data_IF_266990537265
#
_entry.id   IF_266990537265
#
_cell.length_a   1.000
_cell.length_b   1.000
_cell.length_c   1.000
_cell.angle_alpha   90.00
_cell.angle_beta   90.00
_cell.angle_gamma   90.00
#
_symmetry.space_group_name_H-M   'P 1'
#
loop_
_entity.id
_entity.type
_entity.pdbx_description
1 polymer ?
#
# COMPACT_ATOMS: atom_id res chain seq x y z
N UNK A 1 12.24 -11.44 30.18
CA UNK A 1 11.93 -12.39 29.62
C UNK A 1 11.78 -11.98 27.95
N UNK A 2 11.89 -11.87 26.97
CA UNK A 2 11.77 -11.81 26.04
C UNK A 2 10.48 -12.63 25.64
N UNK A 3 9.33 -12.02 24.97
CA UNK A 3 8.54 -12.50 24.56
C UNK A 3 7.95 -11.50 23.24
N UNK A 4 8.47 -12.64 21.59
CA UNK A 4 8.17 -12.02 20.74
C UNK A 4 6.73 -12.05 20.04
N UNK A 5 5.78 -11.54 20.38
CA UNK A 5 4.43 -11.23 19.57
C UNK A 5 4.33 -10.99 17.62
N UNK A 6 5.20 -11.75 17.07
CA UNK A 6 5.33 -12.78 15.53
C UNK A 6 6.34 -11.66 15.04
N UNK A 7 5.95 -9.69 15.24
CA UNK A 7 6.27 -8.67 14.23
C UNK A 7 6.47 -7.64 14.85
N UNK A 8 6.65 -7.41 15.80
CA UNK A 8 7.01 -5.78 16.93
C UNK A 8 7.31 -6.85 18.14
N UNK A 9 8.37 -5.85 18.62
CA UNK A 9 9.24 -5.70 20.36
C UNK A 9 8.03 -5.37 21.33
N UNK A 10 6.25 -5.39 20.74
CA UNK A 10 5.91 -5.64 22.23
C UNK A 10 5.75 -6.28 23.21
N UNK A 11 5.68 -6.02 24.55
CA UNK A 11 5.49 -6.45 25.77
C UNK A 11 4.23 -6.51 25.81
N UNK A 12 4.18 -7.92 26.78
CA UNK A 12 2.45 -8.47 27.03
C UNK A 12 1.78 -6.64 27.40
N UNK A 13 2.27 -5.84 28.43
CA UNK A 13 1.92 -4.93 28.76
C UNK A 13 0.95 -4.17 27.68
N UNK A 14 1.75 -3.86 27.02
CA UNK A 14 1.70 -3.30 25.10
C UNK A 14 0.52 -3.61 24.46
N UNK A 15 0.28 -4.92 24.55
CA UNK A 15 -0.67 -5.35 23.92
C UNK A 15 -1.90 -5.98 24.79
N UNK A 16 -1.97 -5.78 26.06
CA UNK A 16 -2.96 -5.92 27.12
C UNK A 16 -3.65 -4.44 26.87
N UNK A 17 -2.67 -3.23 26.62
CA UNK A 17 -3.43 -1.56 26.16
C UNK A 17 -3.38 -1.67 24.89
N UNK A 18 -3.09 -1.97 24.07
CA UNK A 18 -3.38 -2.18 22.64
C UNK A 18 -4.79 -3.07 22.12
N UNK A 19 -5.05 -4.16 22.91
CA UNK A 19 -6.36 -4.50 22.65
C UNK A 19 -7.63 -4.57 23.49
N UNK A 20 -7.27 -3.51 24.61
CA UNK A 20 -7.31 -3.01 25.90
C UNK A 20 -8.86 -4.21 26.51
N UNK A 21 -7.70 -5.09 26.58
CA UNK A 21 -7.97 -6.39 27.61
C UNK A 21 -7.66 -5.80 29.26
N UNK A 22 -8.32 -7.01 29.93
CA UNK A 22 -8.59 -6.33 31.30
C UNK A 22 -7.48 -7.01 32.05
N UNK A 23 -7.13 -5.73 32.80
CA UNK A 23 -5.74 -6.07 33.68
C UNK A 23 -5.30 -7.15 34.77
N UNK A 24 -4.59 -7.64 34.11
CA UNK A 24 -4.18 -8.94 34.83
C UNK A 24 -4.38 -10.29 33.33
N UNK A 25 -4.68 -10.47 32.39
CA UNK A 25 -4.35 -10.61 31.05
C UNK A 25 -3.42 -11.37 30.73
N UNK A 26 -2.45 -10.92 31.14
CA UNK A 26 -0.90 -11.00 31.00
C UNK A 26 -0.48 -12.54 30.90
N UNK A 27 -1.29 -13.21 31.90
CA UNK A 27 -0.65 -14.43 32.76
C UNK A 27 -1.74 -15.70 32.03
N UNK A 28 -2.59 -15.01 31.32
CA UNK A 28 -3.61 -16.08 30.18
C UNK A 28 -2.86 -15.79 29.16
N UNK A 29 -2.22 -14.46 28.49
CA UNK A 29 -1.55 -14.85 27.42
C UNK A 29 -0.39 -15.57 27.17
N UNK A 30 0.25 -15.06 28.26
CA UNK A 30 1.08 -16.05 28.53
C UNK A 30 1.02 -17.66 28.18
N UNK A 31 0.33 -18.31 29.24
CA UNK A 31 -0.05 -19.74 29.05
C UNK A 31 -0.91 -20.03 27.53
N UNK A 32 -1.16 -18.99 26.79
CA UNK A 32 -1.62 -19.22 25.78
C UNK A 32 -0.38 -19.53 24.46
N UNK A 33 0.42 -18.17 24.78
CA UNK A 33 1.76 -18.29 23.73
C UNK A 33 2.17 -19.88 23.97
N UNK A 34 2.31 -20.20 25.44
CA UNK A 34 3.22 -21.36 25.43
C UNK A 34 2.65 -22.24 25.08
N UNK A 35 1.21 -22.48 25.42
CA UNK A 35 0.35 -23.82 24.89
C UNK A 35 0.54 -24.18 23.23
N UNK A 36 0.77 -22.76 22.94
CA UNK A 36 0.21 -22.89 21.08
C UNK A 36 1.56 -23.08 20.13
N UNK A 37 2.58 -22.16 20.86
CA UNK A 37 3.37 -22.03 20.34
C UNK A 37 4.50 -23.18 19.09
N UNK A 38 4.17 -24.15 19.79
CA UNK A 38 4.55 -25.03 19.02
C UNK A 38 3.11 -25.48 17.90
N UNK A 39 2.12 -25.64 17.88
CA UNK A 39 0.70 -25.85 16.95
C UNK A 39 0.93 -24.70 16.05
N UNK A 40 1.62 -23.47 16.06
CA UNK A 40 1.52 -22.32 15.32
C UNK A 40 3.15 -22.78 14.03
N UNK A 41 3.97 -23.51 14.67
CA UNK A 41 5.30 -24.34 13.81
C UNK A 41 4.50 -25.42 12.94
N UNK A 42 3.93 -25.73 13.62
CA UNK A 42 3.23 -27.22 12.47
C UNK A 42 2.03 -26.23 11.12
N UNK A 43 0.96 -25.42 11.69
CA UNK A 43 0.19 -24.31 10.86
C UNK A 43 0.75 -23.92 10.45
N UNK A 44 2.50 -23.68 10.02
CA UNK A 44 2.94 -22.85 9.31
C UNK A 44 2.94 -23.65 7.39
N UNK A 45 3.50 -24.69 7.76
CA UNK A 45 3.42 -25.50 6.72
C UNK A 45 2.07 -25.73 5.93
N UNK A 46 1.06 -25.22 6.31
CA UNK A 46 -0.62 -25.37 5.90
C UNK A 46 -1.27 -24.24 5.68
N UNK A 47 -0.64 -23.10 5.95
CA UNK A 47 -1.47 -21.45 5.43
C UNK A 47 -1.06 -21.32 4.12
N UNK A 48 -2.17 -21.27 3.42
CA UNK A 48 -2.01 -20.46 2.07
C UNK A 48 -1.04 -19.23 1.82
N UNK A 49 -0.12 -18.68 1.56
CA UNK A 49 0.55 -17.60 1.02
C UNK A 49 -0.14 -16.46 1.33
N UNK A 50 -1.06 -16.02 2.33
CA UNK A 50 -2.00 -14.65 2.36
C UNK A 50 -1.12 -13.41 3.29
N UNK A 51 -0.55 -14.08 4.34
CA UNK A 51 -0.38 -13.41 5.13
C UNK A 51 1.34 -12.60 5.67
N UNK A 52 1.71 -13.14 4.17
CA UNK A 52 3.54 -12.62 4.00
C UNK A 52 3.36 -11.56 3.12
N UNK A 53 2.43 -11.78 2.48
CA UNK A 53 1.90 -10.81 1.36
C UNK A 53 2.25 -9.08 1.95
N UNK A 54 2.01 -9.02 3.40
CA UNK A 54 2.00 -7.35 4.04
C UNK A 54 3.48 -6.96 4.13
N UNK A 55 4.18 -7.67 4.39
CA UNK A 55 5.51 -7.37 5.11
C UNK A 55 6.50 -7.47 4.35
N UNK A 56 6.62 -8.36 3.30
CA UNK A 56 7.46 -8.34 2.11
C UNK A 56 7.52 -7.46 1.29
N UNK A 57 6.55 -7.10 0.72
CA UNK A 57 5.55 -5.95 -0.60
C UNK A 57 6.44 -4.82 0.43
N UNK A 58 6.55 -4.29 1.42
CA UNK A 58 6.89 -3.00 1.78
C UNK A 58 8.77 -2.73 1.99
N UNK A 59 9.71 -4.18 1.87
CA UNK A 59 10.76 -4.11 2.08
C UNK A 59 11.52 -4.48 1.00
N UNK A 60 10.59 -4.67 -0.08
CA UNK A 60 11.30 -5.03 -1.63
C UNK A 60 10.42 -4.68 -2.93
N UNK A 61 10.38 -3.20 -2.61
CA UNK A 61 9.84 -2.75 -3.81
C UNK A 61 10.89 -3.37 -4.89
N UNK A 62 9.94 -4.11 -6.06
CA UNK A 62 10.84 -5.10 -7.08
C UNK A 62 11.05 -4.09 -7.76
N UNK A 63 13.00 -3.95 -8.18
CA UNK A 63 13.45 -2.41 -9.30
C UNK A 63 12.36 -2.17 -10.35
N UNK A 64 11.21 -3.41 -10.96
CA UNK A 64 10.58 -2.70 -11.90
C UNK A 64 9.24 -2.51 -11.04
N UNK A 65 8.59 -2.35 -10.22
CA UNK A 65 7.94 -1.49 -9.79
C UNK A 65 8.21 0.50 -9.80
N UNK A 66 9.63 0.62 -8.91
CA UNK A 66 10.40 1.94 -9.07
C UNK A 66 10.17 2.26 -10.50
N UNK A 67 11.10 1.77 -11.15
CA UNK A 67 10.88 2.15 -12.61
C UNK A 67 9.16 1.96 -13.56
N UNK A 68 8.44 1.36 -13.19
CA UNK A 68 6.72 1.49 -13.48
C UNK A 68 6.34 2.53 -13.61
N UNK A 69 6.63 3.30 -11.57
CA UNK A 69 6.06 4.22 -10.99
C UNK A 69 6.93 5.27 -11.58
N UNK A 70 8.25 5.05 -12.07
CA UNK A 70 9.07 6.08 -12.30
C UNK A 70 8.40 7.02 -13.99
N UNK A 71 8.34 5.64 -14.92
CA UNK A 71 7.89 6.29 -16.02
C UNK A 71 6.26 6.53 -16.60
N UNK A 72 5.56 6.19 -15.13
CA UNK A 72 4.02 6.56 -14.59
C UNK A 72 4.33 8.10 -14.20
N UNK A 73 5.17 8.58 -13.52
CA UNK A 73 5.10 10.21 -13.28
C UNK A 73 5.61 10.74 -14.02
N UNK A 74 6.50 10.27 -15.29
CA UNK A 74 7.01 10.97 -16.36
C UNK A 74 6.37 11.04 -17.43
N UNK A 75 5.57 10.23 -17.58
CA UNK A 75 4.12 9.71 -18.68
C UNK A 75 3.02 11.39 -18.09
N UNK A 76 2.96 11.47 -16.89
CA UNK A 76 2.06 12.55 -16.03
C UNK A 76 2.75 13.36 -16.34
N UNK A 77 3.64 13.60 -16.08
CA UNK A 77 4.87 15.16 -16.51
C UNK A 77 4.68 15.99 -18.15
N UNK A 78 5.02 14.56 -18.79
CA UNK A 78 4.61 14.87 -20.36
C UNK A 78 3.21 15.45 -20.36
N UNK A 79 1.89 15.10 -20.21
CA UNK A 79 0.91 15.45 -20.52
C UNK A 79 0.84 16.54 -19.82
N UNK A 80 1.19 17.13 -18.75
CA UNK A 80 0.76 18.37 -17.77
C UNK A 80 1.76 18.94 -18.68
N UNK A 81 2.74 19.14 -19.13
CA UNK A 81 3.35 20.34 -20.19
C UNK A 81 2.74 20.70 -21.40
N UNK A 82 2.27 19.38 -22.16
CA UNK A 82 1.08 19.26 -23.50
C UNK A 82 -0.07 20.02 -22.96
N UNK A 83 -0.74 19.59 -22.04
CA UNK A 83 -2.04 20.48 -21.93
C UNK A 83 -1.25 21.73 -21.40
N UNK A 84 -0.60 22.51 -20.98
CA UNK A 84 -0.44 23.65 -20.70
C UNK A 84 0.37 24.26 -22.13
N UNK A 85 1.15 24.48 -22.75
CA UNK A 85 1.41 24.57 -24.14
C UNK A 85 0.20 24.55 -25.12
N UNK A 86 -0.79 23.93 -25.00
CA UNK A 86 -1.49 24.14 -25.80
C UNK A 86 -2.78 25.23 -25.14
N UNK A 87 -3.13 25.32 -24.10
CA UNK A 87 -3.34 26.43 -22.94
C UNK A 87 -3.10 27.37 -23.58
N UNK A 88 -1.28 28.04 -24.06
CA UNK A 88 -0.68 29.20 -23.70
C UNK A 88 -1.19 29.61 -25.86
N UNK A 89 -0.88 28.45 -26.47
CA UNK A 89 -0.58 28.20 -27.64
C UNK A 89 -2.37 29.05 -28.25
N UNK A 90 -3.28 28.59 -27.50
CA UNK A 90 -5.23 28.86 -27.89
C UNK A 90 -4.95 30.09 -27.30
N UNK A 91 -4.47 31.00 -26.05
CA UNK A 91 -4.52 31.78 -25.25
C UNK A 91 -3.88 33.09 -26.21
N UNK A 92 -2.42 32.69 -26.37
CA UNK A 92 -1.54 33.69 -26.81
C UNK A 92 -1.38 33.94 -28.23
N UNK A 93 -1.34 32.74 -29.08
CA UNK A 93 -0.89 32.55 -30.55
C UNK A 93 -2.10 32.56 -31.12
N UNK A 94 -3.79 31.95 -30.46
CA UNK A 94 -4.99 32.02 -30.99
C UNK A 94 -5.60 31.23 -31.97
N UNK A 95 -4.64 29.85 -31.52
CA UNK A 95 -4.89 28.93 -32.49
C UNK A 95 -5.43 27.41 -31.44
N UNK A 96 -6.73 27.51 -32.55
CA UNK A 96 -7.41 26.45 -31.75
C UNK A 96 -7.22 25.01 -31.72
N UNK A 97 -6.09 24.35 -30.90
CA UNK A 97 -5.96 23.52 -31.17
C UNK A 97 -6.83 21.79 -30.71
N UNK A 98 -7.82 22.38 -29.53
CA UNK A 98 -8.54 21.48 -28.51
C UNK A 98 -9.89 21.42 -29.13
N UNK A 99 -10.64 19.94 -29.89
CA UNK A 99 -11.75 19.90 -29.99
C UNK A 99 -12.52 20.36 -29.11
N UNK A 100 -13.46 21.45 -29.37
CA UNK A 100 -14.64 21.72 -28.14
C UNK A 100 -15.71 20.95 -28.12
N UNK A 101 -15.91 20.84 -27.07
CA UNK A 101 -17.02 19.81 -26.68
C UNK A 101 -18.21 20.63 -27.36
N UNK A 102 -19.02 20.21 -28.42
CA UNK A 102 -20.09 21.09 -28.76
C UNK A 102 -20.58 20.80 -30.41
N UNK A 103 -19.73 20.95 -31.40
CA UNK A 103 -19.55 20.88 -32.57
C UNK A 103 -20.32 19.41 -32.82
N UNK A 104 -21.98 19.49 -33.02
CA UNK A 104 -22.49 18.65 -33.24
C UNK A 104 -22.28 18.28 -34.71
N UNK A 105 -21.75 16.74 -35.63
CA UNK A 105 -21.31 15.84 -36.43
C UNK A 105 -22.15 16.52 -37.75
N UNK A 106 -22.39 17.59 -38.19
CA UNK A 106 -22.95 17.78 -39.79
C UNK A 106 -22.40 17.30 -40.25
N UNK A 107 -22.60 16.46 -40.66
CA UNK A 107 -21.82 15.28 -41.57
C UNK A 107 -23.02 14.00 -41.77
N UNK A 108 -23.56 13.94 -42.85
CA UNK A 108 -24.33 12.55 -43.42
C UNK A 108 -24.48 11.31 -42.74
#
# INVERSE_FOLDING_TARGET
>A
MLYDVRTSSQTLAQIVAKYRLPKGSGSMISKWVKRYSSDFSAMEDLQPAISNINLVSRSTKSNKETELQKQLEEAKRKIICLETMIDIAEREIGVNIRKKSGTKQSGL
#
